data_IF_444167982718
#
_entry.id   IF_444167982718
#
_cell.length_a   1.000
_cell.length_b   1.000
_cell.length_c   1.000
_cell.angle_alpha   90.00
_cell.angle_beta   90.00
_cell.angle_gamma   90.00
#
_symmetry.space_group_name_H-M   'P 1'
#
loop_
_entity.id
_entity.type
_entity.pdbx_description
1 polymer ?
#
# COMPACT_ATOMS: atom_id res chain seq x y z
N UNK A 1 17.24 4.93 4.25
CA UNK A 1 16.24 5.14 3.36
C UNK A 1 15.30 5.42 3.59
N UNK A 2 14.68 6.34 3.47
CA UNK A 2 13.02 6.58 4.37
C UNK A 2 12.10 6.27 3.19
N UNK A 3 10.35 5.38 3.88
CA UNK A 3 9.64 5.34 3.22
C UNK A 3 9.12 6.82 2.14
N UNK A 4 9.30 7.79 2.77
CA UNK A 4 8.64 9.06 1.87
C UNK A 4 9.76 9.24 0.53
N UNK A 5 11.33 8.89 1.29
CA UNK A 5 12.15 8.99 -0.10
C UNK A 5 12.14 8.37 -1.22
N UNK A 6 11.62 7.11 -0.69
CA UNK A 6 11.34 6.32 -1.83
C UNK A 6 9.80 6.18 -2.67
N UNK A 7 8.92 6.97 -2.00
CA UNK A 7 7.39 7.54 -2.40
C UNK A 7 8.01 8.91 -3.19
N UNK A 8 8.69 9.71 -2.86
CA UNK A 8 9.37 10.62 -4.05
C UNK A 8 9.88 10.12 -5.50
N UNK A 9 10.86 9.25 -5.06
CA UNK A 9 11.32 8.89 -6.22
C UNK A 9 10.44 8.16 -7.24
N UNK A 10 9.47 6.98 -6.59
CA UNK A 10 7.94 7.25 -7.51
C UNK A 10 7.31 7.60 -8.05
N UNK A 11 7.19 8.67 -7.12
CA UNK A 11 6.48 10.41 -7.61
C UNK A 11 6.54 10.31 -8.98
N UNK A 12 8.27 10.56 -8.84
CA UNK A 12 8.87 11.41 -10.40
C UNK A 12 8.86 10.01 -11.60
N UNK A 13 8.87 8.58 -11.13
CA UNK A 13 9.28 8.06 -11.85
C UNK A 13 7.78 7.31 -12.92
N UNK A 14 6.92 7.42 -11.93
CA UNK A 14 5.78 7.62 -12.43
C UNK A 14 4.73 8.85 -13.24
N UNK A 15 5.70 10.01 -13.48
CA UNK A 15 5.52 11.48 -13.57
C UNK A 15 4.06 12.26 -13.04
N UNK A 16 3.64 11.39 -12.07
CA UNK A 16 2.66 11.85 -10.76
C UNK A 16 2.63 13.15 -10.10
N UNK A 17 2.05 13.98 -10.59
CA UNK A 17 1.94 15.56 -10.62
C UNK A 17 0.81 15.46 -9.26
N UNK A 18 1.09 15.45 -8.01
CA UNK A 18 0.04 15.46 -7.16
C UNK A 18 0.40 16.33 -6.26
N UNK A 19 -0.39 16.11 -4.81
CA UNK A 19 0.01 16.15 -3.46
C UNK A 19 1.26 16.03 -3.06
N UNK A 20 1.47 14.63 -3.66
CA UNK A 20 2.59 13.91 -3.15
C UNK A 20 3.86 15.24 -3.47
N UNK A 21 4.29 15.76 -4.23
CA UNK A 21 5.51 16.80 -4.44
C UNK A 21 5.23 18.09 -3.65
N UNK A 22 3.95 18.33 -3.42
CA UNK A 22 3.89 19.21 -2.42
C UNK A 22 3.99 19.01 -0.62
N UNK A 23 3.75 17.68 -0.51
CA UNK A 23 3.92 17.43 1.28
C UNK A 23 4.97 17.05 1.33
N UNK A 24 6.20 16.29 -0.07
CA UNK A 24 7.64 16.28 0.61
C UNK A 24 8.85 16.98 -0.01
N UNK A 25 8.35 17.87 -0.93
CA UNK A 25 9.00 19.47 -0.97
C UNK A 25 9.40 20.49 0.35
N UNK A 26 7.80 20.12 0.73
CA UNK A 26 8.24 21.18 2.32
C UNK A 26 9.49 20.48 3.45
N UNK A 27 9.82 19.69 3.05
CA UNK A 27 10.37 19.21 4.15
C UNK A 27 11.75 19.04 3.76
N UNK A 28 12.72 20.29 4.41
CA UNK A 28 14.19 20.43 3.97
C UNK A 28 15.05 19.20 4.22
N UNK A 29 14.35 18.30 4.83
CA UNK A 29 15.60 16.78 5.29
C UNK A 29 15.44 16.32 3.37
N UNK A 30 14.56 16.13 2.69
CA UNK A 30 14.11 15.17 1.35
C UNK A 30 14.78 16.53 0.22
N UNK A 31 14.69 17.75 0.62
CA UNK A 31 15.40 18.55 -0.40
C UNK A 31 17.28 18.63 -0.01
N UNK A 32 17.86 18.12 1.12
CA UNK A 32 18.95 17.96 0.99
C UNK A 32 19.47 16.70 0.77
N UNK A 33 18.54 15.45 0.59
CA UNK A 33 18.69 14.55 0.65
C UNK A 33 18.81 14.21 -1.28
N UNK A 34 17.25 15.07 -2.15
CA UNK A 34 17.40 15.74 -3.46
C UNK A 34 18.71 16.19 -3.91
N UNK A 35 19.48 16.81 -3.34
CA UNK A 35 20.80 18.05 -3.67
C UNK A 35 21.58 16.91 -3.91
N UNK A 36 21.65 15.89 -2.49
CA UNK A 36 22.83 14.91 -2.49
C UNK A 36 22.94 13.88 -3.89
N UNK A 37 21.94 13.55 -4.44
CA UNK A 37 21.16 12.52 -5.37
C UNK A 37 20.45 13.41 -6.58
N UNK A 38 21.92 13.83 -7.90
CA UNK A 38 21.43 14.35 -9.18
C UNK A 38 20.02 13.06 -9.81
N UNK A 39 19.35 14.17 -9.96
CA UNK A 39 18.42 12.98 -11.14
C UNK A 39 18.88 12.05 -11.49
N UNK A 40 18.38 10.88 -11.99
CA UNK A 40 18.49 9.93 -12.89
C UNK A 40 18.10 10.40 -13.89
N UNK A 41 19.34 11.32 -14.46
CA UNK A 41 19.31 12.19 -16.01
C UNK A 41 18.86 11.39 -17.22
N UNK A 42 18.33 10.41 -17.25
CA UNK A 42 17.93 9.49 -17.94
C UNK A 42 16.61 9.61 -17.36
N UNK A 43 15.39 9.84 -18.11
CA UNK A 43 13.75 9.47 -18.09
C UNK A 43 13.94 8.02 -17.80
N UNK A 44 13.50 7.04 -16.92
CA UNK A 44 13.17 5.73 -17.28
C UNK A 44 12.06 5.48 -18.05
N UNK A 45 11.93 5.16 -19.19
CA UNK A 45 11.07 4.59 -19.43
C UNK A 45 10.42 3.46 -19.04
N UNK A 46 9.35 3.53 -18.68
CA UNK A 46 9.00 1.77 -18.03
C UNK A 46 8.70 1.48 -18.81
N UNK A 47 8.84 0.74 -19.71
CA UNK A 47 8.05 -0.04 -21.23
C UNK A 47 7.17 -0.47 -19.88
N UNK A 48 6.08 -0.66 -19.89
CA UNK A 48 5.06 -1.23 -19.25
C UNK A 48 4.57 -2.71 -20.17
N UNK A 49 5.17 -3.82 -19.66
CA UNK A 49 4.47 -4.75 -20.68
C UNK A 49 3.16 -4.70 -21.10
N UNK A 50 3.17 -4.77 -22.64
CA UNK A 50 2.07 -4.45 -23.71
C UNK A 50 0.83 -4.78 -22.73
N UNK A 51 -0.26 -4.13 -22.19
CA UNK A 51 -1.60 -5.30 -21.59
C UNK A 51 -2.32 -5.66 -22.40
N UNK A 52 -2.68 -6.74 -21.78
CA UNK A 52 -3.38 -7.76 -22.79
C UNK A 52 -4.18 -6.74 -23.19
N UNK A 53 -4.22 -6.54 -24.33
CA UNK A 53 -5.73 -6.37 -24.87
C UNK A 53 -7.06 -6.79 -24.56
N UNK A 54 -7.67 -6.16 -23.66
CA UNK A 54 -8.70 -6.61 -23.53
C UNK A 54 -9.72 -6.95 -24.12
N UNK A 55 -10.29 -8.08 -24.90
CA UNK A 55 -11.43 -8.59 -25.12
C UNK A 55 -12.24 -7.64 -24.76
N UNK A 56 -13.67 -6.62 -25.37
CA UNK A 56 -14.18 -5.95 -24.62
C UNK A 56 -15.72 -6.59 -24.00
N UNK A 57 -15.60 -7.93 -23.56
CA UNK A 57 -15.90 -8.59 -22.60
C UNK A 57 -16.06 -7.33 -21.84
N UNK A 58 -17.74 -7.28 -20.75
CA UNK A 58 -17.62 -6.88 -19.33
C UNK A 58 -16.75 -7.02 -18.96
N UNK A 59 -15.35 -6.50 -18.26
CA UNK A 59 -14.51 -7.28 -17.06
C UNK A 59 -15.09 -6.82 -16.18
N UNK A 60 -15.21 -7.87 -14.99
CA UNK A 60 -15.81 -7.68 -13.87
C UNK A 60 -14.88 -6.99 -13.09
N UNK A 61 -15.69 -6.04 -12.36
CA UNK A 61 -15.04 -4.47 -11.49
C UNK A 61 -14.12 -5.43 -10.06
N UNK A 62 -12.73 -5.28 -10.42
CA UNK A 62 -12.00 -5.41 -9.54
C UNK A 62 -11.54 -4.48 -8.25
N UNK A 63 -11.57 -4.98 -7.31
CA UNK A 63 -11.63 -3.84 -6.07
C UNK A 63 -10.41 -3.98 -5.29
N UNK A 64 -9.29 -3.08 -4.67
CA UNK A 64 -8.46 -3.36 -3.98
C UNK A 64 -8.35 -2.42 -2.68
N UNK A 65 -8.34 -2.79 -1.47
CA UNK A 65 -8.46 -2.19 -0.36
C UNK A 65 -6.58 -1.68 -0.56
N UNK A 66 -6.19 -0.36 0.51
CA UNK A 66 -5.29 -0.46 0.79
C UNK A 66 -5.34 -0.08 2.87
N UNK A 67 -4.41 -0.69 3.38
CA UNK A 67 -4.14 -0.70 4.67
C UNK A 67 -2.87 0.02 5.12
N UNK A 68 -2.67 0.98 5.31
CA UNK A 68 -1.15 1.82 5.63
C UNK A 68 -1.60 3.08 6.40
N UNK A 69 -0.73 3.30 7.05
CA UNK A 69 -0.60 4.53 8.25
C UNK A 69 -0.05 5.67 7.42
N UNK A 70 0.61 5.20 6.47
CA UNK A 70 1.24 6.47 5.28
C UNK A 70 0.06 6.99 4.09
N UNK A 71 -0.78 6.22 4.09
CA UNK A 71 -2.08 6.23 3.19
C UNK A 71 -2.19 7.80 3.01
N UNK A 72 -2.50 8.76 3.79
CA UNK A 72 -2.88 9.98 3.44
C UNK A 72 -0.92 10.73 3.58
N UNK A 73 -0.46 10.23 3.27
CA UNK A 73 1.20 11.15 3.06
C UNK A 73 1.42 10.82 1.84
N UNK A 74 0.46 10.28 0.97
CA UNK A 74 0.41 10.30 -0.42
C UNK A 74 0.97 8.91 -0.79
N UNK A 75 0.74 7.57 -0.24
CA UNK A 75 0.92 6.23 -0.51
C UNK A 75 -0.04 5.96 -1.36
N UNK A 76 -1.66 6.38 -0.57
CA UNK A 76 -3.02 6.37 -1.31
C UNK A 76 -3.14 6.62 -2.72
N UNK A 77 -2.66 7.94 -3.11
CA UNK A 77 -2.44 8.56 -4.42
C UNK A 77 -1.71 7.68 -4.95
N UNK A 78 -0.19 7.23 -4.85
CA UNK A 78 0.35 6.44 -5.72
C UNK A 78 -0.11 5.19 -6.26
N UNK A 79 -0.99 4.46 -5.63
CA UNK A 79 -1.44 2.98 -5.45
C UNK A 79 -2.68 3.36 -6.47
N UNK A 80 -3.50 4.48 -6.53
CA UNK A 80 -4.60 5.09 -7.55
C UNK A 80 -3.83 5.33 -8.74
N UNK A 81 -3.21 5.96 -8.69
CA UNK A 81 -2.16 6.31 -10.16
C UNK A 81 -1.60 5.12 -10.49
N UNK A 82 -0.84 4.41 -10.20
CA UNK A 82 -0.35 2.67 -10.51
C UNK A 82 -1.60 2.17 -11.58
N UNK A 83 -2.64 1.99 -10.48
CA UNK A 83 -4.21 1.42 -11.51
C UNK A 83 -4.78 1.99 -12.08
N UNK A 84 -4.53 3.69 -11.97
CA UNK A 84 -5.38 4.37 -12.62
C UNK A 84 -5.72 3.59 -14.32
N UNK A 85 -4.65 3.75 -14.97
CA UNK A 85 -5.10 2.80 -16.47
C UNK A 85 -5.79 1.48 -16.65
N UNK A 86 -6.19 1.17 -15.56
CA UNK A 86 -7.51 -0.08 -15.83
C UNK A 86 -8.40 0.28 -15.12
N UNK A 87 -9.89 0.26 -15.82
CA UNK A 87 -10.78 0.92 -15.99
C UNK A 87 -11.41 0.12 -14.83
N UNK A 88 -10.96 -1.01 -15.10
CA UNK A 88 -12.26 -2.19 -13.98
C UNK A 88 -11.77 -2.32 -12.93
N UNK A 89 -10.76 -1.38 -12.04
CA UNK A 89 -9.90 -1.89 -10.94
C UNK A 89 -10.48 -0.47 -10.26
N UNK A 90 -10.70 -0.78 -9.22
CA UNK A 90 -11.22 0.56 -7.91
C UNK A 90 -10.57 0.29 -7.10
N UNK A 91 -9.69 1.41 -6.50
CA UNK A 91 -8.53 1.37 -5.11
C UNK A 91 -8.97 2.01 -4.13
N UNK A 92 -9.30 1.70 -3.30
CA UNK A 92 -9.92 2.08 -1.64
C UNK A 92 -8.65 2.02 -0.94
N UNK A 93 -8.55 3.21 0.22
CA UNK A 93 -8.10 3.12 1.19
C UNK A 93 -8.92 3.05 2.37
N UNK A 94 -8.27 2.43 3.64
CA UNK A 94 -9.28 2.35 4.65
C UNK A 94 -9.22 3.73 5.47
N UNK A 95 -10.91 4.09 5.78
CA UNK A 95 -10.71 5.20 5.98
C UNK A 95 -11.55 5.22 7.66
N UNK A 96 -11.43 6.87 8.11
CA UNK A 96 -12.35 6.79 9.85
C UNK A 96 -11.67 6.20 10.10
N UNK A 97 -10.12 5.29 10.66
CA UNK A 97 -9.76 5.21 11.47
C UNK A 97 -7.92 6.23 11.75
N UNK A 98 -7.68 6.19 13.13
CA UNK A 98 -6.27 7.32 13.29
C UNK A 98 -5.28 6.35 13.63
N UNK A 99 -4.05 5.67 13.01
CA UNK A 99 -3.31 5.04 13.16
C UNK A 99 -2.37 5.30 14.29
N UNK A 100 -2.10 6.49 14.63
CA UNK A 100 -1.74 6.76 15.64
C UNK A 100 -2.06 6.56 17.38
N UNK A 101 -3.36 6.80 17.16
CA UNK A 101 -4.31 6.79 18.46
C UNK A 101 -5.22 5.93 19.06
N UNK A 102 -5.75 4.69 17.76
CA UNK A 102 -6.36 4.23 18.05
C UNK A 102 -5.86 2.93 18.12
N UNK A 103 -6.64 1.86 18.86
CA UNK A 103 -6.45 0.34 19.38
C UNK A 103 -6.00 -0.55 18.38
N UNK A 104 -5.79 -1.77 18.71
CA UNK A 104 -5.65 -2.48 17.86
C UNK A 104 -6.99 -3.75 17.39
N UNK A 105 -7.96 -3.50 18.59
CA UNK A 105 -9.40 -4.22 18.37
C UNK A 105 -9.58 -3.16 17.75
N UNK A 106 -10.14 -1.63 17.92
CA UNK A 106 -10.71 -1.02 16.76
C UNK A 106 -10.21 -1.01 15.36
N UNK A 107 -8.74 -1.23 15.01
CA UNK A 107 -7.99 -1.44 13.97
C UNK A 107 -9.05 -3.08 13.43
N UNK A 108 -8.88 -3.61 14.10
CA UNK A 108 -9.96 -5.25 13.49
C UNK A 108 -11.09 -4.86 13.17
N UNK A 109 -11.75 -4.43 13.83
CA UNK A 109 -13.13 -3.53 14.13
C UNK A 109 -13.44 -3.32 13.03
N UNK A 110 -12.74 -2.04 12.70
CA UNK A 110 -12.69 -1.26 11.68
C UNK A 110 -12.50 -1.86 10.13
N UNK A 111 -11.60 -2.77 9.94
CA UNK A 111 -11.27 -3.52 8.81
C UNK A 111 -12.66 -4.65 8.58
N UNK A 112 -13.10 -5.08 9.40
CA UNK A 112 -14.08 -6.06 9.32
C UNK A 112 -15.41 -5.07 8.83
N UNK A 113 -15.46 -4.22 9.32
CA UNK A 113 -16.58 -3.64 9.26
C UNK A 113 -16.73 -2.94 7.38
N UNK A 114 -15.37 -2.35 6.99
CA UNK A 114 -15.29 -2.07 5.53
C UNK A 114 -15.11 -3.34 4.75
N UNK A 115 -14.83 -4.78 4.62
CA UNK A 115 -14.88 -5.69 4.12
C UNK A 115 -16.75 -6.12 4.22
N UNK A 116 -17.47 -6.11 5.11
CA UNK A 116 -18.74 -6.43 5.10
C UNK A 116 -19.50 -5.98 4.85
N UNK A 117 -19.06 -4.26 5.06
CA UNK A 117 -20.16 -3.08 3.96
C UNK A 117 -20.22 -3.85 2.55
N UNK A 118 -19.02 -4.11 1.69
CA UNK A 118 -19.11 -4.57 0.63
C UNK A 118 -19.43 -5.85 0.19
N UNK A 119 -20.04 -6.16 0.65
CA UNK A 119 -20.69 -7.70 0.64
C UNK A 119 -20.87 -8.28 -0.70
N UNK A 120 -21.57 -7.20 -1.26
CA UNK A 120 -21.80 -7.86 -2.64
C UNK A 120 -21.10 -7.36 -3.74
N UNK A 121 -19.62 -6.68 -3.29
CA UNK A 121 -18.68 -5.74 -4.08
C UNK A 121 -17.79 -6.21 -3.26
N UNK A 122 -16.83 -7.12 -3.36
CA UNK A 122 -16.07 -8.06 -2.43
C UNK A 122 -14.51 -7.24 -2.60
N UNK A 123 -13.56 -7.08 -2.45
CA UNK A 123 -12.53 -6.80 -2.35
C UNK A 123 -11.45 -8.16 -2.82
N UNK A 124 -10.41 -7.98 -4.17
CA UNK A 124 -10.20 -9.08 -4.38
C UNK A 124 -8.56 -9.14 -4.24
N UNK A 125 -8.01 -7.60 -3.76
CA UNK A 125 -6.56 -7.76 -2.69
C UNK A 125 -7.12 -6.40 -2.23
N UNK A 126 -5.53 -6.95 -0.97
CA UNK A 126 -5.57 -6.04 0.07
C UNK A 126 -4.34 -5.51 0.08
N UNK A 127 -3.15 -4.55 -0.24
CA UNK A 127 -2.41 -3.92 0.21
C UNK A 127 -2.03 -3.66 1.41
N UNK A 128 -1.16 -4.41 2.36
CA UNK A 128 -0.87 -4.60 3.47
C UNK A 128 0.55 -3.75 4.31
N UNK A 129 0.54 -2.50 4.89
CA UNK A 129 1.28 -2.43 5.48
C UNK A 129 2.00 -3.42 6.86
N UNK A 130 2.93 -3.37 6.84
CA UNK A 130 3.47 -4.45 8.48
C UNK A 130 3.05 -3.87 9.23
N UNK A 131 3.63 -2.66 9.53
CA UNK A 131 3.57 -1.54 11.10
C UNK A 131 2.92 -0.61 10.95
N UNK A 132 1.24 -0.91 10.88
CA UNK A 132 0.28 -0.06 11.01
C UNK A 132 -0.13 0.78 12.56
N UNK A 133 0.28 0.53 13.70
CA UNK A 133 0.04 1.21 14.61
C UNK A 133 1.47 1.56 15.57
N UNK A 134 1.59 2.54 16.40
CA UNK A 134 2.78 3.09 16.76
C UNK A 134 3.41 2.17 17.69
N UNK A 135 2.70 1.31 18.62
CA UNK A 135 3.13 0.25 19.24
C UNK A 135 4.15 -0.77 18.23
N UNK A 136 3.70 -1.03 17.11
CA UNK A 136 4.08 -2.11 15.80
C UNK A 136 5.60 -1.38 15.91
N UNK A 137 5.99 -0.18 15.88
CA UNK A 137 7.14 0.49 15.93
C UNK A 137 8.18 -0.15 17.07
N UNK A 138 7.85 -0.62 18.01
CA UNK A 138 8.26 -1.12 19.07
C UNK A 138 9.02 -2.65 18.87
N UNK A 139 8.12 -2.98 18.11
CA UNK A 139 8.27 -4.70 18.71
C UNK A 139 9.13 -5.60 17.39
N UNK A 140 9.81 -6.11 17.89
CA UNK A 140 10.55 -7.13 16.86
C UNK A 140 9.57 -8.36 15.43
N UNK A 141 8.49 -8.66 16.28
CA UNK A 141 6.98 -9.49 16.18
C UNK A 141 6.05 -9.52 16.48
N UNK A 142 4.86 -10.12 16.05
CA UNK A 142 3.57 -9.68 16.53
C UNK A 142 3.24 -8.49 16.09
N UNK A 143 3.17 -8.20 15.03
CA UNK A 143 2.98 -6.71 14.42
C UNK A 143 0.94 -6.95 14.07
N UNK A 144 0.21 -5.64 14.62
CA UNK A 144 -0.50 -5.84 13.98
C UNK A 144 -1.50 -5.81 12.93
N UNK A 145 -0.76 -5.83 11.76
CA UNK A 145 -0.99 -6.63 10.54
C UNK A 145 -0.99 -7.58 10.12
N UNK A 146 -0.17 -9.07 11.43
CA UNK A 146 -0.52 -10.46 11.33
C UNK A 146 -1.88 -11.15 11.53
N UNK A 147 -2.57 -9.81 12.61
CA UNK A 147 -3.99 -10.61 12.99
C UNK A 147 -5.00 -9.46 11.98
N UNK A 148 -4.91 -8.40 11.17
CA UNK A 148 -5.57 -8.51 10.37
C UNK A 148 -5.83 -9.47 8.73
N UNK A 149 -4.38 -9.93 8.73
CA UNK A 149 -4.22 -11.06 8.03
C UNK A 149 -4.79 -12.31 8.25
N UNK A 150 -4.72 -12.66 9.40
CA UNK A 150 -5.29 -13.84 9.94
C UNK A 150 -7.10 -13.77 9.74
N UNK A 151 -7.22 -12.05 10.44
CA UNK A 151 -8.81 -12.15 10.19
C UNK A 151 -9.51 -12.34 8.79
N UNK A 152 -8.71 -11.26 7.37
CA UNK A 152 -8.85 -10.90 6.19
C UNK A 152 -9.52 -12.48 5.98
N UNK A 153 -8.54 -13.50 5.92
CA UNK A 153 -8.46 -14.89 5.35
C UNK A 153 -9.54 -15.60 6.16
N UNK A 154 -9.91 -15.43 7.21
CA UNK A 154 -11.19 -15.76 7.84
C UNK A 154 -12.29 -15.35 7.62
N UNK A 155 -12.89 -13.83 6.98
CA UNK A 155 -13.88 -13.60 6.45
C UNK A 155 -14.09 -13.80 5.12
N UNK A 156 -12.97 -13.80 4.54
CA UNK A 156 -13.11 -13.75 3.24
C UNK A 156 -11.62 -15.03 2.59
N UNK A 157 -12.15 -15.99 2.37
CA UNK A 157 -10.92 -17.19 1.99
C UNK A 157 -9.97 -16.54 0.11
N UNK A 158 -10.96 -15.92 -0.45
CA UNK A 158 -10.39 -15.44 -1.80
C UNK A 158 -9.57 -14.56 -2.11
N UNK A 159 -9.66 -13.77 -0.74
CA UNK A 159 -9.18 -12.04 -0.85
C UNK A 159 -7.55 -12.66 -0.87
N UNK A 160 -7.01 -12.03 -1.86
CA UNK A 160 -5.32 -11.62 -2.27
C UNK A 160 -4.58 -10.52 -1.35
N UNK A 161 -3.74 -10.89 -0.18
CA UNK A 161 -3.39 -10.10 0.15
C UNK A 161 -1.42 -9.75 -0.09
N UNK A 162 -1.02 -8.64 -0.30
CA UNK A 162 -0.01 -8.34 -0.69
C UNK A 162 0.29 -7.27 0.26
N UNK A 163 1.77 -7.75 0.87
CA UNK A 163 2.42 -6.71 1.85
C UNK A 163 3.58 -5.73 1.06
N UNK A 164 3.25 -4.74 1.75
CA UNK A 164 3.56 -3.57 0.90
C UNK A 164 4.22 -2.30 1.97
N UNK A 165 5.45 -2.87 2.67
CA UNK A 165 6.35 -2.27 3.77
C UNK A 165 7.72 -1.49 3.00
N UNK A 166 7.73 -0.87 4.11
CA UNK A 166 9.55 -0.19 4.14
C UNK A 166 10.37 -0.66 5.22
N UNK A 167 10.32 -2.25 5.13
CA UNK A 167 11.03 -3.50 5.94
C UNK A 167 11.26 -3.96 5.32
N UNK A 168 12.62 -4.36 4.96
CA UNK A 168 13.60 -5.18 4.47
C UNK A 168 13.87 -6.45 5.37
N UNK A 169 13.20 -6.97 6.20
CA UNK A 169 14.10 -7.50 7.74
C UNK A 169 13.32 -9.16 7.07
N UNK A 170 14.19 -10.04 7.13
CA UNK A 170 14.06 -11.55 6.57
C UNK A 170 12.89 -11.75 7.14
N UNK A 171 12.92 -11.62 8.29
CA UNK A 171 12.11 -12.40 9.14
C UNK A 171 10.66 -11.94 9.08
N UNK A 172 10.30 -10.45 8.78
CA UNK A 172 9.05 -10.11 8.79
C UNK A 172 8.53 -10.82 7.07
N UNK A 173 9.68 -11.02 6.02
CA UNK A 173 9.05 -11.85 5.11
C UNK A 173 8.61 -13.33 5.50
N UNK A 174 9.65 -14.09 6.04
CA UNK A 174 9.02 -15.69 6.28
C UNK A 174 7.72 -15.58 7.34
N UNK A 175 8.11 -14.64 8.08
CA UNK A 175 6.58 -14.62 8.99
C UNK A 175 5.29 -14.23 8.34
N UNK A 176 5.22 -13.08 7.32
CA UNK A 176 4.33 -13.25 5.93
C UNK A 176 4.32 -14.26 5.41
N UNK A 177 5.01 -14.76 4.58
CA UNK A 177 5.22 -15.95 3.77
C UNK A 177 4.27 -16.97 4.61
N UNK A 178 4.65 -17.93 5.50
CA UNK A 178 3.94 -18.25 6.56
C UNK A 178 2.71 -18.44 6.66
N UNK A 179 2.08 -16.82 6.38
CA UNK A 179 0.63 -16.91 6.50
C UNK A 179 -0.14 -16.67 5.22
N UNK A 180 0.27 -17.28 4.38
CA UNK A 180 -0.17 -17.32 2.93
C UNK A 180 -0.80 -15.92 2.08
N UNK A 181 0.31 -15.10 2.78
CA UNK A 181 0.24 -13.60 1.83
C UNK A 181 0.63 -14.14 0.37
N UNK A 182 -0.14 -13.25 -0.49
CA UNK A 182 0.28 -13.50 -2.15
C UNK A 182 1.75 -12.95 -2.18
N UNK A 183 2.24 -11.85 -1.82
CA UNK A 183 3.56 -11.32 -2.12
C UNK A 183 3.76 -10.54 -0.72
N UNK A 184 5.36 -10.26 -0.84
CA UNK A 184 5.81 -8.93 -0.12
C UNK A 184 6.48 -8.08 -0.94
N UNK A 185 6.77 -6.65 -0.58
CA UNK A 185 7.14 -6.06 -1.49
C UNK A 185 7.70 -5.06 -0.70
N UNK A 186 8.72 -4.64 -1.12
CA UNK A 186 9.86 -3.62 -0.15
C UNK A 186 9.28 -2.27 -0.87
N UNK A 187 8.99 -0.80 0.08
CA UNK A 187 9.01 0.29 -0.48
C UNK A 187 10.26 1.20 -0.64
N UNK A 188 11.58 0.17 -0.86
CA UNK A 188 12.74 0.74 -1.27
C UNK A 188 13.24 0.45 -2.77
#
# INVERSE_FOLDING_TARGET
ITSEWSLYQWSKCLNIKSAIENHIERNLYYRYVTSQHPECGDKVTIDYPPYPSESESESEKKRILIIDDEADKGWGELYKALFSHYSNIEVNTLKGFDYASDTKEALLQKVKETIKEKKFEPYHLVLLDIRLLQNDFKKKTDFSSFDVINMLQTLDKGIQIIIVTASNKAWNLQYALNRNVFAYITKE
#
